data_IF_547607762092
#
_entry.id   IF_547607762092
#
_cell.length_a   1.000
_cell.length_b   1.000
_cell.length_c   1.000
_cell.angle_alpha   90.00
_cell.angle_beta   90.00
_cell.angle_gamma   90.00
#
_symmetry.space_group_name_H-M   'P 1'
#
loop_
_entity.id
_entity.type
_entity.pdbx_description
1 polymer ?
#
# COMPACT_ATOMS: atom_id res chain seq x y z
N UNK A 1 32.67 -71.31 20.61
CA UNK A 1 31.05 -71.35 21.08
C UNK A 1 30.08 -70.65 20.27
N UNK A 2 29.42 -71.49 19.51
CA UNK A 2 27.63 -70.97 19.25
C UNK A 2 27.11 -70.94 20.35
N UNK A 3 25.65 -70.54 20.33
CA UNK A 3 24.90 -69.98 19.55
C UNK A 3 24.47 -68.50 19.50
N UNK A 4 23.77 -68.01 18.84
CA UNK A 4 22.68 -67.90 17.85
C UNK A 4 21.04 -68.05 18.03
N UNK A 5 20.28 -67.02 17.36
CA UNK A 5 19.08 -66.73 17.56
C UNK A 5 17.97 -67.65 17.72
N UNK A 6 16.53 -67.30 18.12
CA UNK A 6 15.23 -67.60 17.35
C UNK A 6 14.48 -66.44 17.44
N UNK A 7 13.68 -66.38 15.96
CA UNK A 7 12.30 -65.75 15.85
C UNK A 7 11.46 -66.54 15.79
N UNK A 8 10.61 -65.91 16.20
CA UNK A 8 8.93 -66.13 15.61
C UNK A 8 8.52 -64.70 15.42
N UNK A 9 8.22 -64.06 14.46
CA UNK A 9 7.18 -64.24 13.04
C UNK A 9 5.95 -64.18 13.26
N UNK A 10 5.19 -63.15 12.56
CA UNK A 10 4.26 -62.37 12.02
C UNK A 10 4.26 -61.12 11.40
N UNK A 11 4.17 -61.04 10.14
CA UNK A 11 3.42 -61.34 8.90
C UNK A 11 2.26 -60.16 8.30
N UNK A 12 2.84 -59.31 7.32
CA UNK A 12 2.17 -58.62 6.46
C UNK A 12 1.29 -57.40 7.49
N UNK A 13 1.02 -56.13 6.95
CA UNK A 13 1.35 -55.49 5.51
C UNK A 13 1.74 -53.79 5.22
N UNK A 14 2.06 -53.87 3.90
CA UNK A 14 2.68 -52.79 3.64
C UNK A 14 0.92 -51.20 3.28
N UNK A 15 1.88 -50.57 4.21
CA UNK A 15 1.20 -48.90 3.50
C UNK A 15 1.69 -47.85 3.55
N UNK A 16 2.25 -47.51 2.16
CA UNK A 16 2.81 -45.96 1.98
C UNK A 16 1.65 -44.86 2.50
N UNK A 17 1.93 -44.28 3.58
CA UNK A 17 1.08 -43.08 3.27
C UNK A 17 2.20 -41.76 3.67
N UNK A 18 2.87 -41.40 2.21
CA UNK A 18 3.16 -39.74 2.12
C UNK A 18 2.30 -38.97 2.83
N UNK A 19 2.63 -38.34 4.19
CA UNK A 19 1.99 -37.26 5.00
C UNK A 19 2.84 -36.39 4.03
N UNK A 20 2.31 -35.43 3.33
CA UNK A 20 2.09 -33.88 2.76
C UNK A 20 1.90 -33.60 4.12
N UNK A 21 2.53 -33.25 4.90
CA UNK A 21 2.90 -32.09 6.02
C UNK A 21 2.38 -30.57 4.79
N UNK A 22 0.82 -30.30 4.83
CA UNK A 22 0.63 -29.25 4.10
C UNK A 22 1.32 -27.39 4.83
N UNK A 23 2.12 -27.09 3.75
CA UNK A 23 2.22 -25.85 3.71
C UNK A 23 0.73 -25.39 4.13
N UNK A 24 -0.27 -25.05 4.71
CA UNK A 24 -1.37 -24.41 5.33
C UNK A 24 -0.79 -22.89 5.36
N UNK A 25 -0.35 -22.33 4.13
CA UNK A 25 -0.43 -21.19 4.13
C UNK A 25 -1.77 -20.23 4.50
N UNK A 26 -1.49 -20.13 6.08
CA UNK A 26 -2.35 -19.36 6.63
C UNK A 26 -2.28 -18.21 6.06
N UNK A 27 -2.77 -17.38 4.71
CA UNK A 27 -2.89 -16.15 4.79
C UNK A 27 -3.49 -15.19 5.35
N UNK A 28 -2.45 -14.99 6.50
CA UNK A 28 -3.19 -14.59 8.07
C UNK A 28 -1.80 -13.89 9.16
N UNK A 29 -1.79 -12.61 8.69
CA UNK A 29 -0.84 -11.79 9.74
C UNK A 29 -0.97 -12.78 11.16
N UNK A 30 0.41 -12.89 11.81
CA UNK A 30 0.62 -13.47 12.71
C UNK A 30 0.90 -12.35 13.27
N UNK A 31 0.61 -11.42 14.45
CA UNK A 31 0.39 -10.23 15.04
C UNK A 31 1.95 -10.40 15.78
N UNK A 32 3.32 -9.87 15.39
CA UNK A 32 4.25 -9.79 16.30
C UNK A 32 3.72 -8.91 17.99
N UNK A 33 4.55 -9.15 18.69
CA UNK A 33 4.27 -7.78 19.78
C UNK A 33 4.72 -6.79 19.18
N UNK A 34 3.61 -5.45 18.73
CA UNK A 34 3.63 -4.48 18.17
C UNK A 34 3.57 -4.31 16.74
N UNK A 35 2.24 -5.31 16.22
CA UNK A 35 1.66 -4.34 15.28
C UNK A 35 1.18 -3.15 15.18
N UNK A 36 1.22 -2.45 14.06
CA UNK A 36 0.33 -1.58 14.05
C UNK A 36 -1.23 -1.55 14.21
N UNK A 37 -1.87 -1.28 14.24
CA UNK A 37 -3.61 -1.05 14.02
C UNK A 37 -4.06 -0.34 13.07
N UNK A 38 -4.68 -1.21 12.10
CA UNK A 38 -5.29 -0.83 11.08
C UNK A 38 -6.50 -1.18 10.81
N UNK A 39 -7.44 0.06 10.46
CA UNK A 39 -8.40 0.06 10.41
C UNK A 39 -9.40 0.87 8.91
N UNK A 40 -10.16 0.20 7.87
CA UNK A 40 -11.13 0.48 6.95
C UNK A 40 -10.69 2.08 6.82
N UNK A 41 -10.40 2.75 5.71
CA UNK A 41 -10.89 4.07 5.50
C UNK A 41 -11.59 4.38 4.77
N UNK A 42 -12.88 4.83 5.86
CA UNK A 42 -14.25 5.41 4.82
C UNK A 42 -14.20 6.14 3.77
N UNK A 43 -14.96 6.03 2.56
CA UNK A 43 -14.65 7.02 2.08
C UNK A 43 -16.33 6.76 1.05
N UNK A 44 -16.55 8.29 0.84
CA UNK A 44 -18.06 8.19 0.36
C UNK A 44 -17.41 8.77 -1.09
N UNK A 45 -17.87 8.51 -2.26
CA UNK A 45 -17.40 9.17 -3.39
C UNK A 45 -19.01 9.46 -4.13
N UNK A 46 -19.37 10.63 -4.57
CA UNK A 46 -20.26 11.20 -5.21
C UNK A 46 -20.69 10.25 -6.44
N UNK A 47 -21.47 9.60 -6.32
CA UNK A 47 -22.36 9.10 -8.21
C UNK A 47 -21.65 10.34 -9.30
N UNK A 48 -20.29 9.85 -10.29
CA UNK A 48 -19.88 10.24 -11.45
C UNK A 48 -18.63 10.90 -11.06
N UNK A 49 -18.17 10.84 -9.68
CA UNK A 49 -17.06 11.28 -9.03
C UNK A 49 -15.82 10.22 -9.39
N UNK A 50 -14.57 10.71 -9.89
CA UNK A 50 -13.48 10.00 -9.96
C UNK A 50 -12.81 9.27 -8.34
N UNK A 51 -12.51 8.31 -8.18
CA UNK A 51 -12.28 7.74 -6.83
C UNK A 51 -11.11 8.49 -6.12
N UNK A 52 -10.98 8.65 -4.88
CA UNK A 52 -9.39 8.85 -4.55
C UNK A 52 -8.72 7.58 -4.18
N UNK A 53 -9.34 6.71 -4.23
CA UNK A 53 -8.79 5.50 -4.22
C UNK A 53 -7.91 4.59 -5.37
N UNK A 54 -8.28 5.21 -6.41
CA UNK A 54 -7.55 5.33 -7.94
C UNK A 54 -6.19 5.06 -7.36
N UNK A 55 -5.28 4.59 -8.06
CA UNK A 55 -3.75 4.32 -8.04
C UNK A 55 -2.99 5.39 -9.13
N UNK A 56 -3.64 6.56 -9.14
CA UNK A 56 -2.75 7.63 -9.26
C UNK A 56 -3.01 8.72 -7.66
N UNK A 57 -2.02 8.97 -7.33
CA UNK A 57 -1.06 9.34 -5.88
C UNK A 57 -2.34 10.83 -6.29
N UNK A 58 -3.47 10.82 -5.42
CA UNK A 58 -3.94 12.12 -5.36
C UNK A 58 -3.54 13.10 -4.84
N UNK A 59 -3.17 14.31 -4.71
CA UNK A 59 -2.67 15.39 -4.48
C UNK A 59 -3.14 15.78 -3.18
N UNK A 60 -2.18 15.70 -2.22
CA UNK A 60 -2.54 16.37 -0.45
C UNK A 60 -2.53 17.61 -0.44
N UNK A 61 -3.61 18.33 -0.41
CA UNK A 61 -3.80 19.94 -0.21
C UNK A 61 -3.63 19.69 1.51
N UNK A 62 -3.41 20.78 1.91
CA UNK A 62 -3.23 21.57 3.59
C UNK A 62 -3.63 22.94 3.50
N UNK A 63 -4.78 23.11 4.28
CA UNK A 63 -5.18 24.71 4.57
C UNK A 63 -3.63 24.96 5.74
N UNK A 64 -3.64 26.06 5.44
CA UNK A 64 -2.55 26.91 6.15
C UNK A 64 -3.51 28.00 6.79
N UNK A 65 -2.74 28.12 8.22
CA UNK A 65 -3.43 29.08 9.23
C UNK A 65 -4.44 28.66 9.84
N UNK A 66 -5.19 27.65 9.27
CA UNK A 66 -6.08 27.06 10.54
C UNK A 66 -5.47 26.57 12.21
N UNK A 67 -6.36 27.20 13.31
CA UNK A 67 -5.84 26.33 14.83
C UNK A 67 -5.48 25.06 14.56
N UNK A 68 -5.72 24.12 13.74
CA UNK A 68 -5.39 22.77 13.39
C UNK A 68 -5.36 22.29 12.26
N UNK A 69 -4.28 21.64 11.76
CA UNK A 69 -4.34 21.53 10.29
C UNK A 69 -5.34 20.50 9.37
N UNK A 70 -5.87 21.20 8.49
CA UNK A 70 -6.89 20.65 7.78
C UNK A 70 -6.15 19.99 6.46
N UNK A 71 -6.10 18.84 6.00
CA UNK A 71 -5.96 17.87 5.50
C UNK A 71 -7.08 17.27 4.27
N UNK A 72 -6.79 17.88 2.78
CA UNK A 72 -7.72 17.13 1.83
C UNK A 72 -7.16 16.76 0.99
N UNK A 73 -7.65 15.67 0.05
CA UNK A 73 -7.53 14.53 -1.04
C UNK A 73 -8.39 15.14 -2.41
N UNK A 74 -7.39 15.11 -3.35
CA UNK A 74 -8.45 15.72 -4.36
C UNK A 74 -8.00 14.81 -5.78
N UNK A 75 -9.33 14.36 -6.49
CA UNK A 75 -8.74 13.64 -7.89
C UNK A 75 -9.22 14.65 -9.34
N UNK A 76 -8.69 14.50 -10.21
CA UNK A 76 -9.10 15.06 -11.11
C UNK A 76 -9.15 17.07 -11.31
N UNK A 77 -8.24 17.20 -10.01
CA UNK A 77 -8.26 18.51 -9.89
C UNK A 77 -7.16 19.24 -11.17
N UNK A 78 -7.88 20.23 -11.19
CA UNK A 78 -7.04 21.39 -12.13
C UNK A 78 -6.24 21.74 -11.95
N UNK A 79 -5.56 23.41 -12.97
CA UNK A 79 -4.76 23.87 -12.05
C UNK A 79 -4.98 24.95 -12.44
N UNK A 80 -5.71 26.36 -11.72
CA UNK A 80 -6.28 27.27 -12.44
C UNK A 80 -5.09 28.44 -12.66
N UNK A 81 -3.96 28.22 -12.02
CA UNK A 81 -2.90 29.11 -12.08
C UNK A 81 -2.03 29.38 -13.33
N UNK A 82 -2.47 27.76 -14.30
CA UNK A 82 -2.11 27.17 -15.47
C UNK A 82 -3.17 27.05 -16.43
N UNK A 83 -3.89 27.57 -16.28
CA UNK A 83 -5.34 27.28 -16.81
C UNK A 83 -5.78 25.76 -17.72
N UNK A 84 -5.24 25.23 -16.24
CA UNK A 84 -5.34 23.76 -16.50
C UNK A 84 -6.90 23.27 -15.95
N UNK A 85 -8.20 22.96 -16.54
CA UNK A 85 -9.55 22.91 -16.43
C UNK A 85 -9.45 21.70 -15.46
N UNK A 86 -10.38 21.24 -14.42
CA UNK A 86 -10.90 20.11 -13.74
C UNK A 86 -11.48 19.19 -15.09
N UNK A 87 -11.06 17.44 -14.77
CA UNK A 87 -10.88 16.40 -15.43
C UNK A 87 -12.71 16.15 -15.06
N UNK A 88 -13.37 15.50 -15.94
CA UNK A 88 -14.75 15.35 -15.76
C UNK A 88 -14.70 14.28 -14.64
N UNK A 89 -15.28 14.64 -13.75
CA UNK A 89 -15.63 13.88 -12.35
C UNK A 89 -14.98 14.31 -11.29
N UNK A 90 -14.20 15.30 -11.88
CA UNK A 90 -13.08 15.78 -10.92
C UNK A 90 -14.02 16.12 -9.30
N UNK A 91 -13.20 15.51 -7.98
CA UNK A 91 -13.63 15.50 -6.64
C UNK A 91 -12.83 15.66 -5.70
N UNK A 92 -13.06 16.09 -4.54
CA UNK A 92 -12.38 16.33 -3.22
C UNK A 92 -13.07 16.03 -2.02
N UNK A 93 -12.29 15.39 -1.16
CA UNK A 93 -12.38 15.23 0.14
C UNK A 93 -11.43 15.64 1.31
N UNK A 94 -12.38 16.39 2.23
CA UNK A 94 -12.13 16.52 3.43
C UNK A 94 -11.37 15.57 4.22
N UNK A 95 -9.85 15.18 5.10
CA UNK A 95 -9.93 13.88 5.71
C UNK A 95 -9.96 14.19 7.30
N UNK A 96 -10.83 13.61 7.33
CA UNK A 96 -11.57 13.77 9.07
C UNK A 96 -10.92 12.76 10.25
N UNK A 97 -10.35 13.06 11.19
CA UNK A 97 -10.15 12.16 11.97
C UNK A 97 -11.00 11.68 12.69
N UNK A 98 -11.30 10.30 13.52
CA UNK A 98 -12.00 9.35 14.15
C UNK A 98 -11.45 9.11 15.07
N UNK A 99 -12.06 8.50 16.37
CA UNK A 99 -11.79 7.90 17.11
C UNK A 99 -10.36 6.85 17.21
N UNK A 100 -10.64 6.21 16.07
CA UNK A 100 -9.65 4.91 15.44
C UNK A 100 -8.68 5.53 14.98
N UNK A 101 -9.53 6.03 13.62
CA UNK A 101 -8.24 7.24 12.68
C UNK A 101 -8.72 7.73 11.96
N UNK A 102 -8.97 7.70 10.83
CA UNK A 102 -9.91 8.99 10.05
C UNK A 102 -10.73 8.49 8.95
N UNK A 103 -11.49 9.10 8.31
CA UNK A 103 -12.50 9.03 7.25
C UNK A 103 -12.59 10.09 6.29
N UNK A 104 -12.84 9.94 4.51
CA UNK A 104 -12.75 11.40 3.70
C UNK A 104 -14.32 11.17 3.37
N UNK A 105 -14.37 12.98 3.94
CA UNK A 105 -15.54 13.42 3.52
C UNK A 105 -15.83 13.92 2.08
N UNK A 106 -16.59 13.88 1.88
CA UNK A 106 -16.55 14.97 0.27
C UNK A 106 -17.13 16.51 0.37
N UNK A 107 -16.12 17.21 0.04
CA UNK A 107 -16.35 18.66 -0.34
C UNK A 107 -16.55 19.22 -1.81
N UNK A 108 -16.77 20.56 -1.41
CA UNK A 108 -16.99 21.31 -2.83
C UNK A 108 -15.98 21.71 -2.99
N UNK A 109 -15.69 21.48 -4.44
CA UNK A 109 -14.13 21.78 -5.32
C UNK A 109 -13.80 23.27 -5.33
N UNK A 110 -14.95 24.48 -4.67
CA UNK A 110 -14.46 25.65 -4.19
C UNK A 110 -13.32 25.60 -2.94
N UNK A 111 -14.28 25.02 -1.75
CA UNK A 111 -13.51 24.99 -0.85
C UNK A 111 -11.92 24.76 -1.08
N UNK A 112 -11.29 23.52 -1.94
CA UNK A 112 -9.81 23.23 -1.69
C UNK A 112 -9.29 24.53 -3.04
N UNK A 113 -10.16 24.87 -3.54
CA UNK A 113 -9.77 25.83 -4.64
C UNK A 113 -9.41 27.41 -3.48
N UNK A 114 -9.71 27.20 -2.56
CA UNK A 114 -9.37 29.07 -1.80
C UNK A 114 -8.08 28.70 -1.81
N UNK A 115 -7.59 30.08 -2.07
CA UNK A 115 -6.12 30.96 -2.05
C UNK A 115 -5.15 30.49 -1.10
N UNK A 116 -6.07 29.71 0.98
CA UNK A 116 -5.38 29.16 1.59
C UNK A 116 -5.28 28.12 1.81
N UNK A 117 -5.81 27.16 0.83
CA UNK A 117 -5.86 25.86 0.43
C UNK A 117 -4.78 25.38 -0.43
N UNK A 118 -3.72 24.56 -0.34
CA UNK A 118 -1.83 24.65 -1.10
C UNK A 118 -2.10 23.25 -0.95
N UNK A 119 -0.92 22.78 -1.88
CA UNK A 119 -0.61 21.52 -2.48
C UNK A 119 0.42 21.34 -1.82
N UNK A 120 0.40 19.90 -0.83
CA UNK A 120 1.73 19.82 -0.02
C UNK A 120 2.68 19.71 -1.27
N UNK A 121 3.83 20.44 -1.04
CA UNK A 121 5.12 20.68 -2.23
C UNK A 121 5.39 19.30 -1.67
N UNK A 122 6.81 18.53 -2.35
CA UNK A 122 7.59 17.76 -1.79
C UNK A 122 8.45 18.27 -1.03
N UNK A 123 9.14 19.53 -0.59
CA UNK A 123 9.82 19.61 0.52
C UNK A 123 8.75 20.26 1.53
N UNK A 124 7.52 20.46 1.65
CA UNK A 124 6.65 20.22 2.97
C UNK A 124 6.25 18.73 3.09
N UNK A 125 6.09 17.63 2.07
CA UNK A 125 6.13 15.85 2.59
C UNK A 125 6.55 15.61 3.46
N UNK A 126 5.75 15.27 4.28
CA UNK A 126 6.52 14.30 5.48
C UNK A 126 6.94 13.31 4.90
N UNK A 127 6.68 12.81 4.24
CA UNK A 127 7.10 12.00 3.53
C UNK A 127 7.62 11.70 2.28
N UNK A 128 9.18 11.63 2.35
CA UNK A 128 9.34 11.82 0.66
C UNK A 128 9.26 10.74 -0.96
N UNK A 129 8.88 11.73 -1.89
CA UNK A 129 8.40 10.98 -2.98
C UNK A 129 9.03 9.95 -3.21
N UNK A 130 9.81 9.65 -2.87
CA UNK A 130 11.18 8.57 -3.35
C UNK A 130 10.41 6.87 -2.41
N UNK A 131 9.46 7.58 -1.39
CA UNK A 131 9.27 6.65 -0.66
C UNK A 131 8.39 5.66 -1.44
N UNK A 132 8.07 3.98 -1.05
CA UNK A 132 7.37 3.17 -1.78
C UNK A 132 7.76 3.30 -3.29
N UNK A 133 8.51 4.20 -4.10
CA UNK A 133 8.26 4.06 -5.35
C UNK A 133 9.44 3.04 -6.26
N UNK A 134 10.22 2.76 -4.81
CA UNK A 134 10.82 1.43 -5.82
C UNK A 134 10.29 0.08 -5.75
N UNK A 135 10.40 -0.89 -6.42
CA UNK A 135 9.71 -2.19 -6.02
C UNK A 135 10.59 -2.90 -5.06
N UNK A 136 12.36 -2.46 -5.07
CA UNK A 136 12.66 -2.89 -3.43
C UNK A 136 13.16 -1.86 -3.14
N UNK A 137 13.07 -1.34 -1.45
CA UNK A 137 14.06 -0.62 -1.08
C UNK A 137 13.34 -0.11 0.33
N UNK A 138 13.96 1.00 0.91
CA UNK A 138 13.25 1.88 2.33
C UNK A 138 13.59 2.76 2.40
N UNK A 139 12.57 3.48 2.80
CA UNK A 139 12.68 5.33 3.45
C UNK A 139 12.33 5.67 4.69
N UNK A 140 12.64 6.60 4.93
CA UNK A 140 12.51 7.07 6.41
C UNK A 140 11.85 8.64 6.17
N UNK A 141 10.97 8.88 6.86
CA UNK A 141 9.80 9.64 7.06
C UNK A 141 11.17 11.29 7.54
N UNK A 142 10.70 12.39 7.07
CA UNK A 142 11.59 13.61 7.00
C UNK A 142 11.81 13.74 8.84
N UNK A 143 10.56 13.70 9.97
CA UNK A 143 10.56 13.38 11.42
C UNK A 143 11.01 12.61 12.00
N UNK A 144 11.44 11.41 10.92
CA UNK A 144 12.28 10.12 11.55
C UNK A 144 11.55 9.43 12.40
N UNK A 145 10.27 9.44 12.28
CA UNK A 145 9.15 8.78 12.93
C UNK A 145 8.74 7.41 12.57
N UNK A 146 8.02 7.46 10.84
CA UNK A 146 7.88 6.21 10.33
C UNK A 146 8.85 5.62 8.84
N UNK A 147 9.00 4.16 8.75
CA UNK A 147 9.77 4.23 7.75
C UNK A 147 8.70 3.03 7.05
N UNK A 148 9.08 3.58 5.35
CA UNK A 148 8.78 2.27 4.41
C UNK A 148 9.45 1.63 3.74
N UNK A 149 9.44 0.08 3.89
CA UNK A 149 10.00 -0.48 3.04
C UNK A 149 9.13 -1.39 2.15
N UNK A 150 9.70 -1.49 1.27
CA UNK A 150 9.42 -2.73 -0.27
C UNK A 150 10.15 -4.14 -0.19
N UNK A 151 9.69 -4.70 -0.47
CA UNK A 151 11.41 -5.64 -0.76
C UNK A 151 10.12 -6.98 -1.44
N UNK A 152 10.95 -7.60 -2.29
CA UNK A 152 10.43 -9.08 -3.67
C UNK A 152 11.55 -10.35 -2.41
N UNK A 153 10.76 -11.62 -2.52
CA UNK A 153 10.94 -12.58 -2.48
C UNK A 153 10.15 -13.61 -3.67
N UNK A 154 11.02 -13.96 -4.29
CA UNK A 154 10.46 -15.01 -5.93
C UNK A 154 11.66 -14.76 -6.92
N UNK A 155 11.02 -15.04 -7.95
CA UNK A 155 12.01 -15.34 -9.01
C UNK A 155 11.60 -13.69 -10.19
N UNK A 156 12.14 -13.30 -11.06
CA UNK A 156 12.55 -12.94 -11.86
C UNK A 156 13.07 -12.93 -13.19
N UNK A 157 12.17 -13.03 -14.21
CA UNK A 157 12.34 -13.42 -15.90
C UNK A 157 12.20 -12.14 -16.59
N UNK A 158 13.24 -12.21 -17.73
CA UNK A 158 13.23 -11.00 -18.53
C UNK A 158 12.56 -11.43 -19.90
N UNK A 159 11.74 -10.23 -20.45
CA UNK A 159 11.05 -11.07 -21.88
C UNK A 159 11.21 -10.03 -22.62
N UNK A 160 11.31 -9.84 -24.10
CA UNK A 160 11.15 -8.91 -25.26
C UNK A 160 9.08 -8.37 -25.09
N UNK A 161 9.03 -7.66 -24.89
CA UNK A 161 7.63 -7.24 -24.79
C UNK A 161 7.42 -6.08 -26.19
N UNK A 162 6.22 -6.20 -26.70
CA UNK A 162 5.70 -5.29 -27.56
C UNK A 162 5.87 -3.74 -26.61
N UNK A 163 6.52 -2.62 -27.09
CA UNK A 163 6.81 -1.54 -26.57
C UNK A 163 5.84 -0.36 -26.80
N UNK A 164 5.76 0.77 -25.73
CA UNK A 164 4.77 1.55 -26.22
C UNK A 164 3.54 1.91 -25.40
N UNK A 165 3.18 3.14 -25.36
CA UNK A 165 1.89 3.41 -24.86
C UNK A 165 0.50 2.13 -25.66
N UNK A 166 0.66 2.20 -26.89
CA UNK A 166 0.06 1.09 -27.84
C UNK A 166 0.24 -0.34 -27.86
N UNK A 167 1.79 -0.55 -27.35
CA UNK A 167 2.31 -2.30 -28.15
C UNK A 167 2.96 -2.26 -29.26
N UNK A 168 3.08 -0.74 -29.89
CA UNK A 168 2.95 -1.12 -31.76
C UNK A 168 4.80 -0.64 -31.67
N UNK A 169 5.25 0.29 -30.39
CA UNK A 169 6.48 1.21 -30.75
C UNK A 169 7.81 0.77 -30.76
N UNK A 170 7.92 -1.04 -31.19
CA UNK A 170 8.93 -2.19 -30.88
C UNK A 170 9.23 -2.68 -30.16
N UNK A 171 10.13 -2.91 -29.68
CA UNK A 171 10.72 -4.63 -28.52
C UNK A 171 11.01 -3.52 -27.57
N UNK A 172 10.36 -3.71 -26.32
CA UNK A 172 10.97 -3.16 -24.43
C UNK A 172 11.43 -4.48 -24.02
N UNK A 173 12.83 -4.69 -23.45
CA UNK A 173 12.95 -5.62 -22.50
C UNK A 173 12.45 -5.35 -21.32
N UNK A 174 11.70 -5.96 -20.85
CA UNK A 174 10.48 -6.02 -19.78
C UNK A 174 11.04 -6.92 -18.59
N UNK A 175 11.08 -7.29 -17.34
CA UNK A 175 11.56 -8.23 -15.91
C UNK A 175 9.98 -8.36 -15.12
N UNK A 176 9.94 -9.29 -15.39
CA UNK A 176 8.25 -10.08 -14.72
C UNK A 176 8.62 -10.61 -13.40
N UNK A 177 7.86 -10.44 -12.29
CA UNK A 177 8.44 -11.16 -11.16
C UNK A 177 6.72 -12.20 -10.81
N UNK A 178 7.85 -13.01 -10.50
CA UNK A 178 6.85 -14.21 -10.00
C UNK A 178 7.11 -14.53 -8.39
N UNK A 179 6.25 -14.43 -7.28
CA UNK A 179 6.47 -14.67 -5.48
C UNK A 179 5.94 -13.55 -4.98
N UNK A 180 6.60 -12.67 -3.84
CA UNK A 180 5.60 -12.16 -3.18
C UNK A 180 6.23 -11.07 -2.86
N UNK A 181 5.75 -9.59 -3.23
CA UNK A 181 6.00 -8.90 -2.60
C UNK A 181 5.65 -7.97 -1.55
N UNK A 182 6.66 -7.58 -0.84
CA UNK A 182 5.94 -6.85 0.51
C UNK A 182 6.06 -5.64 0.68
N UNK A 183 4.99 -4.67 1.21
CA UNK A 183 5.07 -3.61 1.83
C UNK A 183 5.40 -3.51 3.34
N UNK A 184 6.23 -2.79 4.06
CA UNK A 184 6.12 -2.53 5.26
C UNK A 184 6.16 -1.02 5.68
N UNK A 185 5.18 -0.41 6.81
CA UNK A 185 5.38 0.84 7.40
C UNK A 185 5.47 0.41 8.87
N UNK A 186 6.76 1.14 9.41
CA UNK A 186 7.30 0.53 10.83
C UNK A 186 7.37 2.28 11.49
N UNK A 187 6.90 2.34 12.34
CA UNK A 187 6.78 3.07 13.58
C UNK A 187 8.21 3.21 14.50
N UNK A 188 8.90 3.85 14.18
CA UNK A 188 9.97 3.69 14.75
C UNK A 188 10.54 3.75 15.90
N UNK A 189 9.75 4.82 16.58
CA UNK A 189 9.86 5.37 18.10
C UNK A 189 9.27 3.58 18.58
N UNK A 190 8.62 3.10 18.66
CA UNK A 190 7.79 2.34 18.94
C UNK A 190 8.08 0.90 18.76
N UNK A 191 8.64 0.52 17.76
CA UNK A 191 9.07 -0.41 17.57
C UNK A 191 8.10 -1.16 16.48
N UNK A 192 6.77 -0.32 16.64
CA UNK A 192 5.69 -1.03 15.77
C UNK A 192 5.46 -1.21 14.54
N UNK A 193 5.30 -2.05 13.49
CA UNK A 193 4.81 -2.03 12.45
C UNK A 193 3.76 -3.20 11.47
N UNK A 194 3.50 -2.36 10.26
CA UNK A 194 2.14 -2.77 10.11
C UNK A 194 2.82 -3.45 8.14
N UNK A 195 2.42 -4.41 8.12
CA UNK A 195 2.92 -5.44 6.50
C UNK A 195 1.79 -5.53 5.82
N UNK A 196 2.09 -5.64 4.59
CA UNK A 196 1.02 -6.04 3.72
C UNK A 196 1.93 -6.94 2.87
N UNK A 197 1.45 -7.79 1.94
CA UNK A 197 2.18 -9.17 1.02
C UNK A 197 1.15 -9.07 0.03
N UNK A 198 1.42 -8.77 -1.05
CA UNK A 198 1.13 -8.91 -2.68
C UNK A 198 1.57 -10.21 -3.38
N UNK A 199 0.72 -11.42 -3.69
CA UNK A 199 1.04 -12.27 -5.02
C UNK A 199 1.44 -11.81 -6.05
N UNK A 200 2.13 -12.12 -6.71
CA UNK A 200 3.02 -11.38 -7.90
C UNK A 200 3.07 -12.84 -9.13
N UNK A 201 2.38 -12.84 -9.70
CA UNK A 201 2.14 -14.14 -11.21
C UNK A 201 2.66 -13.41 -12.08
N UNK A 202 3.88 -13.53 -12.89
CA UNK A 202 4.35 -13.53 -14.35
C UNK A 202 4.01 -11.63 -14.14
N UNK A 203 4.02 -11.25 -13.52
CA UNK A 203 4.00 -9.49 -13.35
C UNK A 203 4.87 -8.40 -13.79
N UNK A 204 4.56 -7.37 -14.23
CA UNK A 204 5.53 -6.60 -14.50
C UNK A 204 5.58 -5.61 -13.69
N UNK A 205 7.12 -5.27 -13.51
CA UNK A 205 7.37 -4.46 -12.06
C UNK A 205 7.00 -3.13 -12.54
N UNK A 206 5.28 -2.40 -11.76
CA UNK A 206 5.65 -0.86 -11.74
C UNK A 206 5.88 -0.66 -10.57
N UNK A 207 6.58 0.38 -10.45
CA UNK A 207 6.72 1.52 -9.13
C UNK A 207 5.52 0.82 -8.09
N UNK A 208 6.43 0.67 -6.78
CA UNK A 208 5.91 0.64 -5.28
C UNK A 208 4.18 -0.47 -5.85
N UNK A 209 3.48 -0.64 -4.49
CA UNK A 209 2.87 -1.87 -4.59
C UNK A 209 1.23 -0.67 -5.03
N UNK A 210 0.37 -0.82 -5.64
CA UNK A 210 -0.64 0.22 -6.37
C UNK A 210 -1.19 0.76 -5.27
N UNK A 211 -0.45 1.42 -3.61
CA UNK A 211 -1.34 1.82 -2.85
C UNK A 211 -0.54 3.16 -3.00
N UNK A 212 -1.23 4.64 -2.50
CA UNK A 212 -0.68 5.83 -2.51
C UNK A 212 -0.79 5.77 -0.85
N UNK A 213 0.56 6.22 -0.28
CA UNK A 213 0.78 6.64 0.62
C UNK A 213 0.69 7.86 1.52
N UNK A 214 0.09 8.42 2.44
CA UNK A 214 -0.26 9.62 3.23
C UNK A 214 -0.06 9.77 4.23
N UNK A 215 1.24 10.04 5.14
CA UNK A 215 1.55 10.34 6.30
C UNK A 215 1.48 12.05 6.54
N UNK A 216 0.51 11.91 8.16
CA UNK A 216 -0.53 12.66 8.56
C UNK A 216 0.66 13.28 9.82
N UNK A 217 1.73 13.57 10.19
CA UNK A 217 2.37 13.76 11.59
C UNK A 217 1.70 14.23 12.50
N UNK A 218 0.66 15.54 12.21
CA UNK A 218 0.12 16.24 13.69
C UNK A 218 -0.76 15.83 14.08
N UNK A 219 -1.32 14.28 13.12
CA UNK A 219 -2.57 13.87 14.01
C UNK A 219 -2.12 11.98 13.90
N UNK A 220 -0.95 11.86 13.72
CA UNK A 220 -0.09 10.62 13.95
C UNK A 220 -0.71 9.20 12.82
N UNK A 221 -1.47 9.45 12.10
CA UNK A 221 -1.80 8.91 10.77
C UNK A 221 -1.24 8.56 10.25
N UNK A 222 -1.61 7.18 8.91
CA UNK A 222 -1.19 7.21 7.82
C UNK A 222 -2.09 6.23 7.11
N UNK A 223 -2.55 7.21 5.98
CA UNK A 223 -3.43 6.64 5.06
C UNK A 223 -2.58 5.48 3.37
N UNK A 224 -3.28 4.72 3.47
CA UNK A 224 -3.34 4.13 2.50
C UNK A 224 -4.64 3.87 1.10
N UNK A 225 -4.26 4.44 0.39
CA UNK A 225 -5.55 4.60 -0.45
C UNK A 225 -5.15 3.86 -1.96
N UNK A 226 -6.06 2.98 -2.37
CA UNK A 226 -5.52 2.30 -3.37
C UNK A 226 -5.15 0.56 -2.99
N UNK A 227 -4.82 0.19 -1.80
CA UNK A 227 -4.83 -0.84 -1.68
C UNK A 227 -5.49 -1.81 -2.06
N UNK A 228 -5.13 -3.20 -3.21
CA UNK A 228 -5.46 -3.97 -3.72
C UNK A 228 -5.74 -5.29 -3.51
N UNK A 229 -6.00 -6.39 -2.78
CA UNK A 229 -5.59 -7.43 -1.77
C UNK A 229 -6.20 -8.25 -2.92
N UNK A 230 -6.68 -8.22 -4.05
CA UNK A 230 -7.95 -9.13 -5.13
C UNK A 230 -8.69 -8.55 -5.16
N UNK A 231 -9.77 -9.48 -5.63
CA UNK A 231 -11.36 -8.97 -6.59
C UNK A 231 -12.33 -7.72 -6.29
N UNK A 232 -11.94 -7.48 -4.72
CA UNK A 232 -13.06 -6.54 -4.24
C UNK A 232 -12.54 -4.87 -5.01
N UNK A 233 -11.49 -4.96 -5.67
CA UNK A 233 -11.01 -3.55 -5.96
C UNK A 233 -10.28 -2.68 -4.90
N UNK A 234 -10.08 -1.22 -5.64
CA UNK A 234 -8.72 -1.18 -4.71
C UNK A 234 -9.63 -0.37 -3.53
N UNK A 235 -9.06 -0.55 -2.34
CA UNK A 235 -9.60 -0.31 -0.79
C UNK A 235 -9.04 1.36 -0.11
N UNK A 236 -9.59 2.16 0.53
CA UNK A 236 -8.90 2.77 1.58
C UNK A 236 -8.58 2.08 2.72
N UNK A 237 -7.21 2.30 3.95
CA UNK A 237 -7.14 2.02 4.78
C UNK A 237 -5.98 3.17 5.43
N UNK A 238 -6.25 2.58 6.74
CA UNK A 238 -6.12 3.68 7.67
C UNK A 238 -5.24 3.16 9.05
N UNK A 239 -3.87 3.45 9.26
CA UNK A 239 -3.12 3.37 10.16
C UNK A 239 -3.11 4.43 11.23
N UNK A 240 -3.35 3.91 12.52
CA UNK A 240 -3.29 4.79 13.63
C UNK A 240 -1.61 4.64 14.53
N UNK A 241 -0.90 5.57 14.40
CA UNK A 241 0.28 5.27 15.15
C UNK A 241 0.40 5.72 16.57
N UNK A 242 0.70 4.80 17.17
CA UNK A 242 1.22 5.43 18.77
C UNK A 242 1.62 6.64 19.16
N UNK A 243 1.05 7.05 20.45
CA UNK A 243 1.86 8.31 20.64
C UNK A 243 3.37 8.18 20.66
N UNK A 244 4.04 9.24 20.57
CA UNK A 244 5.88 9.55 20.78
C UNK A 244 5.84 9.72 22.08
#
# INVERSE_FOLDING_TARGET
MQPSCLLAAGLYAASVFAACGAHAAASGFAPGSGTLDVYPLPVQVPAGALSPLSSTLPPLLLRKGAVEPVYYLAAGLGVPRYGIADLPGAGAWRVVPDANCASLVPVALDEVKQPFVQVVTVQQNPLPMACAAAFEGSCTSRDQRLRIGTAFQGTRRTARTGGGFFGTEGKITTTFHTGVRTLTIEHLPSGRQWRMDEALQDSAAYSAPQTAIRYLPEWQRVLLLGVSTGTEGAQGRCIALPPS
#
